data_IF_103114322560
#
_entry.id   IF_103114322560
#
_cell.length_a   1.000
_cell.length_b   1.000
_cell.length_c   1.000
_cell.angle_alpha   90.00
_cell.angle_beta   90.00
_cell.angle_gamma   90.00
#
_symmetry.space_group_name_H-M   'P 1'
#
loop_
_entity.id
_entity.type
_entity.pdbx_description
1 polymer ?
#
# COMPACT_ATOMS: atom_id res chain seq x y z
N UNK A 1 -26.34 19.81 14.67
CA UNK A 1 -26.06 18.59 15.64
C UNK A 1 -24.66 18.68 16.48
N UNK A 2 -24.53 17.98 17.90
CA UNK A 2 -23.58 18.51 18.28
C UNK A 2 -22.89 17.08 18.18
N UNK A 3 -21.46 16.69 17.47
CA UNK A 3 -20.84 15.74 17.27
C UNK A 3 -20.38 15.10 18.73
N UNK A 4 -21.03 14.08 19.52
CA UNK A 4 -20.43 13.68 21.00
C UNK A 4 -19.00 12.65 20.07
N UNK A 5 -18.23 12.67 20.99
CA UNK A 5 -16.98 12.11 20.88
C UNK A 5 -16.85 11.13 22.33
N UNK A 6 -16.78 10.24 21.72
CA UNK A 6 -16.26 9.15 22.96
C UNK A 6 -15.13 8.65 22.73
N UNK A 7 -14.55 8.60 23.85
CA UNK A 7 -12.94 7.92 24.59
C UNK A 7 -13.06 6.71 24.95
N UNK A 8 -12.27 5.85 23.86
CA UNK A 8 -12.77 4.54 24.88
C UNK A 8 -10.56 4.12 25.43
N UNK A 9 -11.09 3.61 26.60
CA UNK A 9 -9.53 2.97 26.62
C UNK A 9 -9.43 1.13 26.36
N UNK A 10 -8.84 1.05 25.57
CA UNK A 10 -8.55 -0.44 25.33
C UNK A 10 -7.57 -1.33 25.99
N UNK A 11 -6.84 -0.54 27.21
CA UNK A 11 -5.97 -0.80 27.94
C UNK A 11 -4.48 0.01 27.50
N UNK A 12 -4.94 1.18 27.43
CA UNK A 12 -3.77 2.01 27.10
C UNK A 12 -3.48 2.07 28.85
N UNK A 13 -4.46 2.64 29.25
CA UNK A 13 -4.24 2.91 30.86
C UNK A 13 -5.06 1.72 31.52
N UNK A 14 -4.77 1.36 32.81
CA UNK A 14 -5.76 0.11 33.41
C UNK A 14 -6.97 0.44 33.87
N UNK A 15 -7.97 -0.12 33.39
CA UNK A 15 -9.13 -0.10 33.19
C UNK A 15 -9.99 0.59 34.78
N UNK A 16 -10.07 1.61 34.81
CA UNK A 16 -11.52 2.02 36.00
C UNK A 16 -11.92 0.74 36.83
N UNK A 17 -12.48 0.00 36.05
CA UNK A 17 -13.78 -1.31 36.29
C UNK A 17 -13.00 -2.45 35.80
N UNK A 18 -12.18 -3.14 36.23
CA UNK A 18 -11.55 -4.71 35.66
C UNK A 18 -12.47 -5.44 35.93
N UNK A 19 -12.88 -6.47 35.37
CA UNK A 19 -13.23 -7.94 35.48
C UNK A 19 -12.90 -8.23 36.71
N UNK A 20 -13.71 -9.05 37.71
CA UNK A 20 -12.55 -9.43 39.00
C UNK A 20 -12.64 -11.20 39.08
N UNK A 21 -13.89 -11.59 38.38
CA UNK A 21 -14.26 -13.20 38.00
C UNK A 21 -13.26 -13.56 36.99
N UNK A 22 -13.08 -12.66 35.92
CA UNK A 22 -12.61 -13.66 34.97
C UNK A 22 -11.26 -12.75 34.26
N UNK A 23 -10.22 -13.74 34.14
CA UNK A 23 -9.01 -13.27 33.52
C UNK A 23 -9.20 -12.41 32.14
N UNK A 24 -8.56 -11.64 31.58
CA UNK A 24 -8.60 -10.40 31.13
C UNK A 24 -7.29 -10.21 30.44
N UNK A 25 -7.11 -10.27 29.18
CA UNK A 25 -5.96 -9.33 28.80
C UNK A 25 -6.13 -7.90 27.31
N UNK A 26 -5.33 -7.05 27.66
CA UNK A 26 -5.98 -5.86 26.66
C UNK A 26 -4.84 -6.21 25.72
N UNK A 27 -5.03 -5.21 25.19
CA UNK A 27 -4.42 -4.93 23.07
C UNK A 27 -2.65 -4.85 23.41
N UNK A 28 -2.57 -3.71 24.07
CA UNK A 28 -0.97 -3.92 24.60
C UNK A 28 -0.05 -5.10 24.85
N UNK A 29 -0.86 -6.11 25.33
CA UNK A 29 -0.06 -7.25 25.87
C UNK A 29 0.87 -8.37 25.01
N UNK A 30 -0.42 -8.13 23.81
CA UNK A 30 -0.06 -8.50 22.41
C UNK A 30 0.25 -8.04 21.04
N UNK A 31 0.68 -6.77 21.22
CA UNK A 31 0.78 -5.32 20.42
C UNK A 31 1.27 -4.57 20.89
N UNK A 32 2.51 -4.31 20.36
CA UNK A 32 3.35 -3.29 20.48
C UNK A 32 3.42 -2.22 18.96
N UNK A 33 3.50 -1.12 18.74
CA UNK A 33 3.24 -0.34 17.88
C UNK A 33 4.73 1.12 18.27
N UNK A 34 5.29 0.91 17.33
CA UNK A 34 6.37 2.00 17.65
C UNK A 34 5.92 3.85 17.70
N UNK A 35 6.68 4.40 18.27
CA UNK A 35 5.81 5.84 18.48
C UNK A 35 5.81 6.50 16.94
N UNK A 36 6.44 5.84 15.86
CA UNK A 36 6.07 6.17 14.40
C UNK A 36 4.98 5.53 13.86
N UNK A 37 4.34 4.84 14.51
CA UNK A 37 3.43 3.95 14.13
C UNK A 37 1.76 4.59 15.12
N UNK A 38 2.45 5.31 15.79
CA UNK A 38 1.33 5.67 16.85
C UNK A 38 1.04 7.11 16.28
N UNK A 39 1.08 7.46 15.16
CA UNK A 39 1.65 8.59 14.88
C UNK A 39 0.25 8.68 13.92
N UNK A 40 -1.35 9.03 14.04
CA UNK A 40 -1.72 9.84 13.12
C UNK A 40 -1.40 10.27 11.91
N UNK A 41 -1.21 10.79 11.01
CA UNK A 41 -1.10 12.47 10.67
C UNK A 41 -2.52 12.51 9.92
N UNK A 42 -2.78 13.51 10.27
CA UNK A 42 -3.51 14.64 9.24
C UNK A 42 -3.86 14.45 8.20
N UNK A 43 -4.55 14.02 7.16
CA UNK A 43 -5.32 14.05 5.59
C UNK A 43 -4.09 14.73 5.03
N UNK A 44 -3.69 15.81 5.15
CA UNK A 44 -2.74 16.77 4.00
C UNK A 44 -1.86 16.25 4.41
N UNK A 45 -0.99 16.02 5.33
CA UNK A 45 0.36 15.74 5.62
C UNK A 45 0.64 13.93 5.16
N UNK A 46 -0.75 12.95 5.44
CA UNK A 46 -0.38 11.81 4.88
C UNK A 46 -0.06 12.09 3.33
N UNK A 47 -1.23 13.22 2.55
CA UNK A 47 -1.27 13.27 0.86
C UNK A 47 0.56 14.02 0.57
N UNK A 48 0.96 14.83 1.37
CA UNK A 48 2.20 15.54 1.01
C UNK A 48 3.25 14.24 1.24
N UNK A 49 3.11 13.33 2.40
CA UNK A 49 4.11 12.04 2.18
C UNK A 49 4.42 11.59 1.52
N UNK A 50 3.01 11.00 0.77
CA UNK A 50 2.35 10.09 -0.24
C UNK A 50 2.91 10.80 -1.44
N UNK A 51 2.68 12.19 -2.01
CA UNK A 51 3.51 12.76 -3.17
C UNK A 51 5.01 12.80 -3.16
N UNK A 52 5.77 12.29 -2.13
CA UNK A 52 7.46 12.70 -1.72
C UNK A 52 7.90 11.34 -2.17
N UNK A 53 6.79 9.88 -2.14
CA UNK A 53 7.45 8.76 -2.90
C UNK A 53 7.76 8.94 -4.77
N UNK A 54 8.80 9.62 -4.44
CA UNK A 54 9.17 10.00 -6.17
C UNK A 54 9.42 8.12 -7.17
N UNK A 55 8.16 7.87 -7.36
CA UNK A 55 8.22 6.95 -8.41
C UNK A 55 9.28 7.24 -9.11
N UNK A 56 9.92 6.78 -9.95
CA UNK A 56 10.76 6.93 -11.21
C UNK A 56 9.50 7.70 -12.10
N UNK A 57 9.95 7.93 -13.37
CA UNK A 57 9.04 8.09 -14.04
C UNK A 57 9.12 7.07 -15.72
N UNK A 58 10.33 6.26 -14.71
CA UNK A 58 10.52 5.41 -15.87
C UNK A 58 10.15 3.64 -14.82
N UNK A 59 9.42 3.87 -13.99
CA UNK A 59 8.78 2.75 -13.44
C UNK A 59 7.88 1.89 -14.14
N UNK A 60 7.85 0.81 -13.74
CA UNK A 60 6.96 0.05 -14.07
C UNK A 60 5.81 0.32 -13.65
N UNK A 61 4.37 0.05 -14.70
CA UNK A 61 2.93 0.89 -14.48
C UNK A 61 1.71 -0.28 -13.53
N UNK A 62 2.83 -0.75 -13.11
CA UNK A 62 2.08 -2.11 -13.05
C UNK A 62 2.25 -2.29 -10.85
N UNK A 63 3.59 -2.73 -11.30
CA UNK A 63 4.03 -2.90 -9.68
C UNK A 63 5.08 -1.40 -9.00
N UNK A 64 5.12 -0.19 -10.14
CA UNK A 64 5.76 0.86 -9.29
C UNK A 64 7.10 0.46 -8.68
N UNK A 65 7.61 -0.46 -9.15
CA UNK A 65 8.77 -0.83 -8.38
C UNK A 65 10.10 -1.17 -9.42
N UNK A 66 10.23 -1.74 -10.40
CA UNK A 66 11.08 -2.43 -11.58
C UNK A 66 11.22 -1.19 -12.84
N UNK A 67 12.04 -0.94 -13.20
CA UNK A 67 11.98 0.25 -14.60
C UNK A 67 11.01 -0.78 -15.55
N UNK A 68 10.25 -0.29 -16.29
CA UNK A 68 9.93 -0.66 -17.45
C UNK A 68 10.81 -0.59 -18.37
N UNK A 69 11.11 -1.60 -19.23
CA UNK A 69 12.15 -2.08 -20.05
C UNK A 69 11.45 -3.28 -20.93
N UNK A 70 10.06 -3.05 -21.45
CA UNK A 70 9.58 -4.21 -21.95
C UNK A 70 8.63 -3.67 -23.51
N UNK A 71 9.12 -3.56 -24.26
CA UNK A 71 7.71 -3.55 -25.10
C UNK A 71 7.07 -5.40 -25.64
N UNK A 72 5.94 -4.84 -25.74
CA UNK A 72 4.39 -5.44 -25.74
C UNK A 72 4.99 -5.38 -27.43
N UNK A 73 4.77 -6.35 -28.59
CA UNK A 73 4.59 -7.32 -29.97
C UNK A 73 3.52 -7.83 -30.31
N UNK A 74 2.54 -7.28 -30.92
CA UNK A 74 3.08 -5.94 -32.18
C UNK A 74 2.50 -5.23 -31.72
N UNK A 75 1.92 -5.06 -30.38
CA UNK A 75 0.82 -3.62 -30.41
C UNK A 75 1.90 -2.44 -30.17
N UNK A 76 3.35 -2.76 -29.85
CA UNK A 76 4.42 -1.75 -29.40
C UNK A 76 3.98 -1.08 -28.15
N UNK A 77 3.20 -1.68 -27.27
CA UNK A 77 3.02 -0.74 -25.92
C UNK A 77 3.93 -1.01 -25.12
N UNK A 78 4.35 -0.09 -24.36
CA UNK A 78 5.79 0.04 -23.29
C UNK A 78 4.99 0.34 -21.95
N UNK A 79 5.91 0.44 -21.03
CA UNK A 79 5.59 1.03 -19.21
C UNK A 79 5.80 -0.23 -18.43
N UNK A 80 6.59 -1.84 -19.11
CA UNK A 80 6.26 -3.21 -18.36
C UNK A 80 7.56 -3.20 -17.73
N UNK A 81 7.64 -4.26 -16.71
CA UNK A 81 9.22 -4.21 -16.61
C UNK A 81 8.86 -5.92 -16.89
N UNK A 82 10.24 -6.29 -17.12
CA UNK A 82 9.78 -8.23 -17.66
C UNK A 82 8.86 -8.82 -17.05
N UNK A 83 9.09 -8.31 -15.27
CA UNK A 83 8.27 -9.57 -14.39
C UNK A 83 6.89 -9.57 -14.32
N UNK A 84 6.69 -8.03 -14.48
CA UNK A 84 4.88 -8.15 -15.10
C UNK A 84 4.86 -8.59 -16.30
N UNK A 85 5.41 -8.46 -17.23
CA UNK A 85 4.97 -8.62 -18.55
C UNK A 85 4.84 -10.11 -18.70
N UNK A 86 5.45 -10.97 -18.24
CA UNK A 86 5.44 -12.47 -18.25
C UNK A 86 3.84 -12.95 -17.72
N UNK A 87 3.65 -12.44 -16.84
CA UNK A 87 1.99 -12.38 -16.28
C UNK A 87 0.83 -12.09 -17.23
N UNK A 88 1.50 -11.62 -17.93
CA UNK A 88 0.23 -10.70 -18.71
C UNK A 88 0.07 -11.80 -20.50
N UNK A 89 -1.56 -11.98 -20.67
CA UNK A 89 -1.58 -12.85 -21.94
C UNK A 89 -2.39 -11.80 -23.05
N UNK A 90 -2.60 -10.43 -22.17
CA UNK A 90 -3.30 -9.41 -23.40
C UNK A 90 -2.81 -8.30 -22.89
N UNK A 91 -2.24 -7.69 -23.92
CA UNK A 91 -1.72 -5.87 -23.94
C UNK A 91 -2.67 -5.25 -22.43
N UNK A 92 -2.71 -4.96 -21.46
CA UNK A 92 -3.17 -4.01 -20.66
C UNK A 92 -3.77 -2.78 -21.25
N UNK A 93 -3.14 -1.97 -22.22
CA UNK A 93 -3.15 -1.20 -22.85
C UNK A 93 -4.38 -1.15 -23.91
N UNK A 94 -4.07 -1.86 -24.62
CA UNK A 94 -4.87 -2.29 -26.02
C UNK A 94 -5.59 -3.61 -26.06
N UNK A 95 -5.80 -4.29 -25.07
CA UNK A 95 -6.37 -5.68 -24.52
C UNK A 95 -5.87 -6.73 -26.43
N UNK A 96 -4.50 -6.62 -26.85
CA UNK A 96 -4.39 -7.20 -28.35
C UNK A 96 -3.69 -8.31 -27.27
N UNK A 97 -3.56 -9.37 -28.12
CA UNK A 97 -2.73 -10.62 -27.67
C UNK A 97 -1.00 -10.45 -27.28
N UNK A 98 -1.01 -10.89 -26.68
CA UNK A 98 1.28 -10.77 -26.71
C UNK A 98 1.53 -11.69 -27.68
N UNK A 99 2.15 -11.94 -28.30
CA UNK A 99 3.16 -12.41 -29.23
C UNK A 99 4.50 -12.73 -28.90
N UNK A 100 5.37 -11.63 -28.82
CA UNK A 100 6.20 -11.20 -27.85
C UNK A 100 6.70 -10.16 -27.23
N UNK A 101 7.86 -10.51 -26.08
CA UNK A 101 8.16 -9.10 -25.31
C UNK A 101 9.57 -9.21 -25.38
N UNK A 102 10.04 -7.70 -25.54
CA UNK A 102 11.25 -7.64 -26.39
C UNK A 102 11.91 -6.21 -25.28
N UNK A 103 12.96 -6.88 -24.77
CA UNK A 103 13.83 -5.91 -23.60
C UNK A 103 14.29 -4.76 -24.42
N UNK A 104 13.87 -3.37 -24.07
CA UNK A 104 14.93 -2.36 -24.60
C UNK A 104 16.52 -2.65 -24.01
N UNK A 105 17.18 -2.49 -25.20
CA UNK A 105 18.69 -2.79 -24.67
C UNK A 105 19.29 -1.24 -24.74
#
# INVERSE_FOLDING_TARGET
MSFQQCQFNFGATPFKYPPTTIRYSTFNEFGELSEDQKVILPRHKRLAALSQMQVSEDSCTLCFDNRASVTLLPCTHRGFCMKCAIQLELCPMCRQQIEKRETDS
#
